data_IF_616601795927
#
_entry.id   IF_616601795927
#
_cell.length_a   1.000
_cell.length_b   1.000
_cell.length_c   1.000
_cell.angle_alpha   90.00
_cell.angle_beta   90.00
_cell.angle_gamma   90.00
#
_symmetry.space_group_name_H-M   'P 1'
#
loop_
_entity.id
_entity.type
_entity.pdbx_description
1 polymer ?
#
# COMPACT_ATOMS: atom_id res chain seq x y z
N UNK A 1 30.86 -50.32 23.18
CA UNK A 1 29.54 -49.99 23.30
C UNK A 1 29.60 -48.44 22.92
N UNK A 2 30.60 -47.58 22.91
CA UNK A 2 30.82 -46.48 22.92
C UNK A 2 30.71 -45.22 21.45
N UNK A 3 31.24 -46.07 20.65
CA UNK A 3 31.06 -45.63 19.13
C UNK A 3 29.44 -45.40 18.82
N UNK A 4 28.38 -46.46 19.13
CA UNK A 4 27.25 -46.47 18.66
C UNK A 4 26.39 -45.53 19.02
N UNK A 5 26.90 -45.16 21.01
CA UNK A 5 25.96 -43.88 21.01
C UNK A 5 26.66 -42.36 20.70
N UNK A 6 27.89 -42.31 20.35
CA UNK A 6 28.34 -40.93 19.91
C UNK A 6 27.44 -41.31 18.46
N UNK A 7 27.33 -42.18 17.58
CA UNK A 7 26.58 -42.21 16.28
C UNK A 7 25.32 -42.05 16.58
N UNK A 8 25.05 -42.13 17.47
CA UNK A 8 23.44 -41.99 17.94
C UNK A 8 23.35 -40.48 17.74
N UNK A 9 24.10 -39.97 18.97
CA UNK A 9 23.92 -38.37 19.61
C UNK A 9 24.18 -38.15 17.64
N UNK A 10 25.24 -37.80 17.11
CA UNK A 10 25.39 -37.18 15.59
C UNK A 10 24.30 -37.04 14.72
N UNK A 11 23.50 -38.25 14.51
CA UNK A 11 22.66 -38.98 13.90
C UNK A 11 21.08 -37.56 14.70
N UNK A 12 20.92 -37.70 15.66
CA UNK A 12 19.99 -36.93 16.43
C UNK A 12 20.15 -35.69 16.04
N UNK A 13 21.41 -34.85 16.54
CA UNK A 13 22.25 -33.75 15.99
C UNK A 13 21.73 -33.54 14.62
N UNK A 14 22.33 -34.07 13.31
CA UNK A 14 22.21 -33.54 11.99
C UNK A 14 20.67 -33.34 11.91
N UNK A 15 19.50 -34.63 12.33
CA UNK A 15 18.22 -34.65 12.36
C UNK A 15 17.50 -33.60 12.74
N UNK A 16 18.30 -32.91 14.07
CA UNK A 16 17.32 -31.38 14.71
C UNK A 16 17.86 -30.30 14.10
N UNK A 17 19.09 -30.34 13.51
CA UNK A 17 19.32 -29.12 12.55
C UNK A 17 18.95 -29.04 11.60
N UNK A 18 18.34 -30.00 10.65
CA UNK A 18 17.62 -30.26 9.57
C UNK A 18 16.07 -30.06 9.35
N UNK A 19 15.36 -30.21 10.83
CA UNK A 19 14.24 -29.58 11.29
C UNK A 19 14.54 -28.44 11.26
N UNK A 20 15.20 -27.74 12.37
CA UNK A 20 15.16 -26.36 12.01
C UNK A 20 15.47 -25.38 11.28
N UNK A 21 16.22 -26.10 10.15
CA UNK A 21 16.45 -25.35 8.81
C UNK A 21 15.01 -25.43 7.85
N UNK A 22 14.31 -26.56 7.71
CA UNK A 22 13.19 -27.11 7.15
C UNK A 22 11.62 -25.65 8.20
N UNK A 23 12.16 -25.52 8.64
CA UNK A 23 11.07 -25.17 9.84
C UNK A 23 10.94 -23.22 9.68
N UNK A 24 12.27 -23.01 9.06
CA UNK A 24 12.71 -21.74 8.42
C UNK A 24 12.46 -20.99 6.99
N UNK A 25 11.03 -21.98 6.95
CA UNK A 25 10.30 -21.24 5.48
C UNK A 25 10.35 -19.78 5.77
N UNK A 26 10.61 -19.29 5.06
CA UNK A 26 10.90 -17.84 5.05
C UNK A 26 9.00 -17.72 4.30
N UNK A 27 8.29 -16.69 4.96
CA UNK A 27 7.20 -16.73 4.89
C UNK A 27 7.47 -15.34 3.73
N UNK A 28 6.87 -15.92 2.44
CA UNK A 28 6.48 -14.97 1.17
C UNK A 28 4.81 -14.20 1.66
N UNK A 29 5.53 -13.25 2.11
CA UNK A 29 3.88 -12.21 2.82
C UNK A 29 3.88 -11.67 1.34
N UNK A 30 2.81 -12.04 0.84
CA UNK A 30 2.06 -11.79 -0.57
C UNK A 30 1.69 -9.98 -0.29
N UNK A 31 2.16 -9.18 -0.49
CA UNK A 31 2.24 -7.77 -0.01
C UNK A 31 0.98 -7.68 -0.97
N UNK A 32 -0.45 -7.46 -0.73
CA UNK A 32 -1.48 -7.60 -2.01
C UNK A 32 -1.91 -5.85 -2.23
N UNK A 33 -1.97 -5.41 -3.12
CA UNK A 33 -2.25 -3.74 -3.31
C UNK A 33 -3.28 -3.23 -2.36
N UNK A 34 -2.87 -2.23 -1.59
CA UNK A 34 -3.48 -1.50 -1.04
C UNK A 34 -4.61 -0.84 -1.86
N UNK A 35 -6.00 -0.92 -1.79
CA UNK A 35 -7.04 0.12 -2.76
C UNK A 35 -7.36 1.29 -2.37
N UNK A 36 -7.44 2.60 -2.77
CA UNK A 36 -8.49 3.87 -2.65
C UNK A 36 -9.55 2.90 -2.50
N UNK A 37 -10.11 3.60 -1.13
CA UNK A 37 -11.54 3.46 -0.65
C UNK A 37 -12.43 5.02 -0.13
N UNK A 38 -11.71 6.32 -0.40
CA UNK A 38 -12.24 7.40 -0.15
C UNK A 38 -11.47 8.46 -0.96
N UNK A 39 -12.07 9.31 -1.64
CA UNK A 39 -11.31 10.54 -2.11
C UNK A 39 -12.18 11.74 -1.68
N UNK A 40 -11.98 13.02 -1.28
CA UNK A 40 -12.69 14.12 -0.65
C UNK A 40 -11.39 14.97 -1.55
N UNK A 41 -12.83 16.02 -2.47
CA UNK A 41 -12.10 17.22 -2.85
C UNK A 41 -12.42 18.31 -2.14
N UNK A 42 -11.24 19.13 -2.04
CA UNK A 42 -11.42 20.59 -1.46
C UNK A 42 -11.03 21.92 -2.01
N UNK A 43 -12.20 23.09 -2.03
CA UNK A 43 -11.00 24.10 -3.00
C UNK A 43 -10.46 24.83 -1.69
N UNK A 44 -9.65 25.79 -1.73
CA UNK A 44 -8.48 26.32 -1.18
C UNK A 44 -9.35 27.40 -0.33
N UNK A 45 -9.35 27.50 0.99
CA UNK A 45 -9.90 27.73 1.72
C UNK A 45 -11.69 27.41 2.23
N UNK A 46 -11.48 26.03 1.63
CA UNK A 46 -13.20 25.48 1.74
C UNK A 46 -14.02 26.11 0.77
N UNK A 47 -13.63 26.83 -0.52
CA UNK A 47 -14.42 27.62 -1.87
C UNK A 47 -14.87 26.59 -1.96
N UNK A 48 -16.40 26.88 -2.26
CA UNK A 48 -17.00 25.64 -3.56
C UNK A 48 -17.45 26.51 -4.55
N UNK A 49 -17.45 28.12 -5.04
CA UNK A 49 -17.28 28.90 -5.94
C UNK A 49 -15.93 29.63 -6.37
N UNK A 50 -15.99 29.92 -7.47
CA UNK A 50 -15.26 30.75 -8.39
C UNK A 50 -15.74 31.40 -9.17
N UNK A 51 -15.55 32.62 -9.24
CA UNK A 51 -16.13 34.00 -9.84
C UNK A 51 -15.60 33.68 -11.78
N UNK A 52 -16.51 33.97 -12.48
CA UNK A 52 -15.92 34.06 -13.67
C UNK A 52 -14.13 34.61 -14.23
N UNK A 53 -13.19 34.72 -14.91
CA UNK A 53 -12.26 34.82 -15.23
C UNK A 53 -10.95 34.79 -13.55
N UNK A 54 -11.60 33.91 -12.77
CA UNK A 54 -11.14 33.23 -11.64
C UNK A 54 -10.43 32.04 -11.97
N UNK A 55 -9.47 31.41 -10.64
CA UNK A 55 -8.82 30.32 -10.52
C UNK A 55 -9.09 29.93 -9.12
N UNK A 56 -9.57 28.53 -8.67
CA UNK A 56 -9.38 28.11 -7.33
C UNK A 56 -8.37 27.05 -7.42
N UNK A 57 -7.80 26.80 -6.43
CA UNK A 57 -6.76 25.42 -6.57
C UNK A 57 -7.70 24.06 -5.62
N UNK A 58 -7.85 22.98 -6.42
CA UNK A 58 -8.33 21.92 -5.72
C UNK A 58 -7.17 21.02 -5.06
N UNK A 59 -7.65 20.61 -4.00
CA UNK A 59 -7.04 19.21 -3.55
C UNK A 59 -7.47 18.35 -3.33
N UNK A 60 -7.39 17.05 -3.69
CA UNK A 60 -7.71 15.68 -3.45
C UNK A 60 -6.72 14.61 -2.38
N UNK A 61 -7.55 14.56 -0.93
CA UNK A 61 -7.26 14.09 0.01
C UNK A 61 -7.77 12.61 -0.37
N UNK A 62 -6.54 11.21 -0.62
CA UNK A 62 -7.05 9.93 -0.72
C UNK A 62 -6.72 9.59 0.46
N UNK A 63 -7.51 8.30 0.64
CA UNK A 63 -7.40 7.41 2.15
C UNK A 63 -7.73 5.94 1.39
N UNK A 64 -6.61 4.67 1.96
CA UNK A 64 -5.94 4.89 3.04
C UNK A 64 -4.61 5.85 2.19
N UNK A 65 -3.62 6.45 3.50
CA UNK A 65 -2.61 6.50 2.94
C UNK A 65 -1.61 6.16 2.50
N UNK A 66 -1.51 4.71 2.35
CA UNK A 66 -0.74 3.63 2.14
C UNK A 66 -1.87 2.60 1.11
N UNK A 67 -2.78 3.49 0.06
CA UNK A 67 -2.89 3.06 -1.34
C UNK A 67 -1.68 3.04 -2.28
N UNK A 68 -1.88 2.10 -2.66
CA UNK A 68 -0.48 1.36 -3.52
C UNK A 68 -0.09 2.26 -5.00
N UNK A 69 -2.00 2.95 -5.25
CA UNK A 69 -1.52 4.03 -6.25
C UNK A 69 -2.63 5.27 -5.86
N UNK A 70 -1.68 6.29 -5.45
CA UNK A 70 -3.05 7.72 -5.09
C UNK A 70 -2.61 8.70 -6.61
N UNK A 71 -2.90 8.24 -7.24
CA UNK A 71 -2.42 8.98 -8.83
C UNK A 71 -4.20 10.06 -8.93
N UNK A 72 -3.88 11.24 -8.99
CA UNK A 72 -5.09 11.59 -9.47
C UNK A 72 -4.80 12.41 -10.51
N UNK A 73 -6.35 11.84 -11.80
CA UNK A 73 -6.20 12.18 -13.11
C UNK A 73 -7.75 13.40 -12.91
N UNK A 74 -7.24 14.41 -13.59
CA UNK A 74 -8.68 15.85 -13.18
C UNK A 74 -9.46 15.82 -14.18
N UNK A 75 -10.83 15.95 -14.52
CA UNK A 75 -11.23 17.01 -15.36
C UNK A 75 -12.91 17.16 -14.75
N UNK A 76 -13.52 18.42 -15.64
CA UNK A 76 -14.68 19.12 -15.00
C UNK A 76 -15.65 18.59 -15.68
N UNK A 77 -16.99 18.30 -15.47
CA UNK A 77 -17.64 18.17 -15.81
C UNK A 77 -18.78 19.16 -15.28
N UNK A 78 -19.18 20.57 -16.72
CA UNK A 78 -20.24 21.34 -16.94
C UNK A 78 -21.44 21.12 -16.24
N UNK A 79 -22.24 22.02 -15.18
CA UNK A 79 -23.39 22.13 -14.50
C UNK A 79 -23.75 22.79 -14.79
N UNK A 80 -23.76 24.34 -13.68
CA UNK A 80 -24.20 25.54 -13.94
C UNK A 80 -23.12 26.95 -14.91
N UNK A 81 -21.99 25.77 -15.25
CA UNK A 81 -20.77 26.82 -16.17
C UNK A 81 -19.87 25.98 -16.30
N UNK A 82 -19.09 26.42 -17.07
CA UNK A 82 -17.65 25.94 -17.61
C UNK A 82 -16.74 26.59 -17.05
N UNK A 83 -15.73 25.29 -16.72
CA UNK A 83 -14.42 25.40 -16.36
C UNK A 83 -13.19 24.43 -17.02
N UNK A 84 -12.25 25.18 -17.03
CA UNK A 84 -11.02 24.33 -17.44
C UNK A 84 -9.83 24.08 -15.90
N UNK A 85 -9.46 22.56 -15.77
CA UNK A 85 -8.43 22.07 -14.77
C UNK A 85 -7.64 21.71 -15.24
N UNK A 86 -6.23 22.57 -14.75
CA UNK A 86 -4.80 22.02 -15.18
C UNK A 86 -4.25 21.21 -13.55
N UNK A 87 -3.03 20.36 -13.80
CA UNK A 87 -2.38 19.86 -12.84
C UNK A 87 -1.05 20.65 -12.15
#
# INVERSE_FOLDING_TARGET
MIKSRKYMKYVMIVALVAIITFMVGCPTESDEPVSVTDITITGAGDAVEVGNGSTLQMTADILPTGATDASVTWSVVAGTGTATIST
#
